data_IF_966847759742
#
_entry.id   IF_966847759742
#
_cell.length_a   1.000
_cell.length_b   1.000
_cell.length_c   1.000
_cell.angle_alpha   90.00
_cell.angle_beta   90.00
_cell.angle_gamma   90.00
#
_symmetry.space_group_name_H-M   'P 1'
#
loop_
_entity.id
_entity.type
_entity.pdbx_description
1 polymer ?
#
# COMPACT_ATOMS: atom_id res chain seq x y z
N UNK A 1 2.47 -1.85 -17.02
CA UNK A 1 3.05 -1.32 -16.17
C UNK A 1 4.70 -2.07 -16.12
N UNK A 2 5.59 -1.69 -16.09
CA UNK A 2 7.25 -1.94 -16.05
C UNK A 2 7.86 -1.40 -14.78
N UNK A 3 7.38 -1.54 -14.02
CA UNK A 3 8.17 -1.34 -12.51
C UNK A 3 8.69 -2.15 -12.04
N UNK A 4 10.36 -1.85 -11.52
CA UNK A 4 10.67 -3.26 -11.09
C UNK A 4 10.25 -3.78 -10.07
N UNK A 5 10.55 -5.50 -9.93
CA UNK A 5 10.07 -6.17 -9.12
C UNK A 5 10.58 -6.56 -8.02
N UNK A 6 11.38 -7.20 -7.61
CA UNK A 6 12.67 -7.26 -6.72
C UNK A 6 14.30 -6.70 -6.48
N UNK A 7 14.58 -6.28 -8.12
CA UNK A 7 15.78 -5.83 -8.38
C UNK A 7 15.94 -4.99 -7.68
N UNK A 8 17.54 -4.79 -7.51
CA UNK A 8 18.33 -4.06 -5.98
C UNK A 8 19.54 -3.36 -6.94
N UNK A 9 19.88 -3.79 -7.89
CA UNK A 9 20.59 -2.96 -8.77
C UNK A 9 19.77 -1.63 -9.31
N UNK A 10 20.62 -0.43 -9.36
CA UNK A 10 19.99 0.94 -9.76
C UNK A 10 19.55 0.77 -11.53
N UNK A 11 20.85 0.10 -11.78
CA UNK A 11 20.78 0.06 -13.21
C UNK A 11 19.58 -0.79 -13.74
N UNK A 12 19.69 -1.85 -13.13
CA UNK A 12 18.42 -3.07 -13.83
C UNK A 12 17.28 -2.08 -13.02
N UNK A 13 16.96 -1.51 -11.91
CA UNK A 13 15.66 -0.69 -12.29
C UNK A 13 15.30 -0.06 -12.63
N UNK A 14 16.10 1.01 -13.58
CA UNK A 14 16.27 2.20 -14.59
C UNK A 14 16.47 2.46 -15.80
N UNK A 15 17.11 1.24 -16.30
CA UNK A 15 17.52 1.32 -17.97
C UNK A 15 16.24 0.56 -18.77
N UNK A 16 15.88 1.50 -19.65
CA UNK A 16 14.88 0.69 -20.39
C UNK A 16 13.40 1.12 -20.10
N UNK A 17 13.25 1.83 -19.04
CA UNK A 17 11.93 2.11 -18.66
C UNK A 17 10.97 3.54 -19.53
N UNK A 18 9.88 3.38 -19.51
CA UNK A 18 9.19 4.57 -19.98
C UNK A 18 9.49 5.96 -18.95
N UNK A 19 9.51 7.44 -19.65
CA UNK A 19 9.55 8.16 -18.92
C UNK A 19 8.74 8.43 -17.93
N UNK A 20 7.48 8.25 -17.94
CA UNK A 20 6.48 8.29 -17.15
C UNK A 20 6.74 7.47 -15.64
N UNK A 21 7.04 5.97 -15.98
CA UNK A 21 7.42 5.19 -15.22
C UNK A 21 8.43 5.97 -14.12
N UNK A 22 9.51 6.16 -14.75
CA UNK A 22 11.09 6.96 -14.08
C UNK A 22 10.59 7.74 -13.40
N UNK A 23 9.28 8.80 -13.72
CA UNK A 23 9.01 10.16 -12.96
C UNK A 23 8.17 10.12 -11.94
N UNK A 24 7.58 8.37 -11.89
CA UNK A 24 6.88 8.03 -10.67
C UNK A 24 7.67 7.53 -9.65
N UNK A 25 8.75 6.33 -10.52
CA UNK A 25 9.46 6.35 -9.66
C UNK A 25 10.27 7.01 -8.61
N UNK A 26 10.85 7.91 -9.04
CA UNK A 26 11.48 9.01 -8.42
C UNK A 26 10.75 9.90 -7.46
N UNK A 27 8.94 10.24 -7.89
CA UNK A 27 8.56 10.57 -7.03
C UNK A 27 8.36 10.32 -5.98
N UNK A 28 7.66 8.49 -5.78
CA UNK A 28 7.24 7.59 -4.66
C UNK A 28 8.51 7.89 -3.60
N UNK A 29 9.51 7.61 -4.07
CA UNK A 29 10.79 7.25 -3.75
C UNK A 29 11.22 9.12 -2.81
N UNK A 30 10.97 10.17 -3.01
CA UNK A 30 11.79 11.38 -2.55
C UNK A 30 10.48 12.11 -1.74
N UNK A 31 9.60 11.20 -2.00
CA UNK A 31 8.31 11.67 -0.91
C UNK A 31 7.90 10.88 -0.04
N UNK A 32 7.82 10.99 1.58
CA UNK A 32 7.15 10.09 2.48
C UNK A 32 5.99 9.87 2.32
N UNK A 33 5.32 9.28 1.17
CA UNK A 33 3.99 8.87 1.11
C UNK A 33 3.92 7.38 1.89
N UNK A 34 2.60 7.75 2.77
CA UNK A 34 2.32 6.57 3.44
C UNK A 34 1.15 5.26 2.96
N UNK A 35 0.16 5.93 2.06
CA UNK A 35 -1.15 5.44 1.92
C UNK A 35 -1.07 6.17 0.48
N UNK A 36 -1.39 5.11 -0.43
CA UNK A 36 -1.67 5.64 -2.10
C UNK A 36 -2.89 4.37 -2.19
N UNK A 37 -3.61 5.07 -3.76
CA UNK A 37 -4.10 4.22 -4.46
C UNK A 37 -4.14 4.38 -6.05
N UNK A 38 -4.05 3.22 -6.47
CA UNK A 38 -3.63 3.46 -8.23
C UNK A 38 -5.57 3.85 -9.09
N UNK A 39 -5.87 4.40 -9.87
CA UNK A 39 -7.10 4.11 -10.19
C UNK A 39 -7.85 3.75 -11.67
N UNK A 40 -8.18 2.93 -11.93
CA UNK A 40 -8.17 1.93 -12.99
C UNK A 40 -10.01 1.94 -13.39
N UNK A 41 -9.87 1.02 -14.50
CA UNK A 41 -10.92 0.86 -14.79
C UNK A 41 -10.90 -0.72 -16.26
N UNK A 42 -12.72 -1.31 -16.33
CA UNK A 42 -12.57 -2.20 -17.06
C UNK A 42 -13.40 -3.14 -15.89
N UNK A 43 -13.33 -2.88 -14.48
CA UNK A 43 -13.87 -3.70 -13.42
C UNK A 43 -14.38 -2.65 -12.23
N UNK A 44 -14.88 -3.41 -11.17
CA UNK A 44 -15.40 -2.72 -9.94
C UNK A 44 -14.77 -4.03 -8.77
N UNK A 45 -13.61 -3.59 -8.34
CA UNK A 45 -13.05 -4.45 -7.49
C UNK A 45 -12.07 -3.57 -6.83
N UNK A 46 -11.19 -3.80 -5.18
CA UNK A 46 -10.09 -3.46 -4.99
C UNK A 46 -9.11 -3.95 -4.88
N UNK A 47 -7.96 -4.02 -5.66
CA UNK A 47 -7.26 -4.95 -6.00
C UNK A 47 -6.03 -4.98 -4.99
N UNK A 48 -5.29 -5.60 -3.80
CA UNK A 48 -4.45 -5.63 -2.91
C UNK A 48 -3.07 -6.05 -3.18
N UNK A 49 -1.73 -5.63 -2.80
CA UNK A 49 -0.87 -6.74 -3.19
C UNK A 49 -0.59 -7.82 -2.13
N UNK A 50 -0.07 -8.87 -2.54
CA UNK A 50 1.49 -8.90 -4.08
C UNK A 50 0.55 -9.22 -5.46
N UNK A 51 0.84 -8.36 -6.39
CA UNK A 51 0.13 -8.65 -7.79
C UNK A 51 0.85 -9.86 -8.44
N UNK A 52 2.46 -9.68 -8.19
CA UNK A 52 3.12 -11.03 -8.58
C UNK A 52 2.86 -12.19 -8.28
N UNK A 53 2.76 -13.40 -9.01
CA UNK A 53 2.76 -15.00 -8.21
C UNK A 53 4.09 -15.05 -7.78
N UNK A 54 4.07 -16.04 -6.84
CA UNK A 54 5.42 -16.78 -6.53
C UNK A 54 5.35 -17.74 -7.26
N UNK A 55 6.91 -18.12 -7.24
CA UNK A 55 7.43 -18.57 -8.66
C UNK A 55 6.61 -20.05 -8.68
N UNK A 56 6.59 -20.55 -7.45
CA UNK A 56 5.91 -22.12 -7.12
C UNK A 56 4.79 -22.35 -6.71
N UNK A 57 4.08 -20.88 -6.94
CA UNK A 57 2.62 -21.37 -6.22
C UNK A 57 1.86 -21.80 -7.14
N UNK A 58 0.45 -22.47 -6.95
CA UNK A 58 -0.46 -22.82 -7.37
C UNK A 58 -1.14 -21.54 -8.61
N UNK A 59 -1.78 -22.19 -9.86
CA UNK A 59 -2.40 -21.24 -10.33
C UNK A 59 -3.64 -20.70 -9.35
N UNK A 60 -4.22 -19.30 -9.45
CA UNK A 60 -4.73 -18.71 -8.76
C UNK A 60 -4.68 -18.62 -7.41
N UNK A 61 -3.70 -19.09 -6.56
CA UNK A 61 -3.32 -19.08 -5.57
C UNK A 61 -2.67 -17.37 -5.17
N UNK A 62 -2.86 -16.55 -4.00
CA UNK A 62 -2.75 -15.53 -3.29
C UNK A 62 -1.48 -15.59 -3.13
N UNK A 63 -0.88 -14.20 -3.22
CA UNK A 63 0.71 -13.91 -2.65
C UNK A 63 0.48 -12.75 -1.71
N UNK A 64 0.51 -13.00 -0.47
CA UNK A 64 0.05 -12.30 0.38
C UNK A 64 1.69 -11.23 0.88
N UNK A 65 1.03 -10.41 1.22
CA UNK A 65 1.92 -9.76 2.11
C UNK A 65 1.95 -9.95 3.52
N UNK A 66 3.14 -9.63 4.24
CA UNK A 66 3.49 -9.37 6.02
C UNK A 66 2.82 -8.77 6.26
N UNK A 67 1.98 -7.80 5.63
CA UNK A 67 0.70 -6.40 6.21
C UNK A 67 -0.63 -6.92 5.91
N UNK A 68 -0.62 -8.20 4.79
CA UNK A 68 -2.47 -8.74 4.24
C UNK A 68 -3.52 -8.08 5.18
N UNK A 69 -3.26 -8.00 6.74
CA UNK A 69 -4.66 -7.93 7.13
C UNK A 69 -5.13 -5.86 7.16
N UNK A 70 -3.68 -5.33 7.02
CA UNK A 70 -3.55 -3.97 6.80
C UNK A 70 -4.16 -3.79 5.84
N UNK A 71 -3.82 -4.27 4.42
CA UNK A 71 -4.13 -4.55 3.05
C UNK A 71 -5.49 -4.78 2.81
N UNK A 72 -6.35 -5.82 3.52
CA UNK A 72 -7.37 -6.10 3.77
C UNK A 72 -8.11 -5.31 4.35
N UNK A 73 -8.06 -4.48 5.50
CA UNK A 73 -8.53 -3.50 5.82
C UNK A 73 -8.70 -2.50 5.30
N UNK A 74 -7.80 -2.26 4.39
CA UNK A 74 -7.76 -0.61 3.58
C UNK A 74 -8.73 -0.71 1.93
N UNK A 75 -8.16 -2.21 1.68
CA UNK A 75 -9.19 -2.55 0.23
C UNK A 75 -10.83 -3.01 1.01
N UNK A 76 -10.68 -2.78 1.82
CA UNK A 76 -12.35 -3.30 2.55
C UNK A 76 -12.96 -2.46 2.87
N UNK A 77 -12.18 -1.17 3.49
CA UNK A 77 -12.94 0.03 4.03
C UNK A 77 -13.32 0.92 2.92
N UNK A 78 -12.55 1.24 1.58
CA UNK A 78 -12.98 0.97 0.09
C UNK A 78 -13.99 0.67 -0.52
N UNK A 79 -14.02 -0.79 -0.56
CA UNK A 79 -14.95 -1.47 -1.36
C UNK A 79 -16.83 -1.35 -0.71
N UNK A 80 -16.13 -1.30 1.07
CA UNK A 80 -17.57 -1.04 1.65
C UNK A 80 -18.63 0.05 1.81
N UNK A 81 -17.77 1.21 1.66
CA UNK A 81 -17.58 2.95 1.33
C UNK A 81 -18.42 3.09 -0.25
N UNK A 82 -17.97 2.12 -0.35
CA UNK A 82 -18.71 2.54 -2.48
C UNK A 82 -20.06 1.84 -2.54
N UNK A 83 -21.00 2.11 -3.52
CA UNK A 83 -22.42 2.54 -3.16
C UNK A 83 -22.78 0.97 -3.60
N UNK A 84 -21.82 0.69 -4.32
CA UNK A 84 -22.69 -1.66 -4.87
C UNK A 84 -20.68 -2.12 -4.95
N UNK A 85 -19.56 -1.63 -4.92
CA UNK A 85 -18.77 -2.74 -5.22
C UNK A 85 -18.48 -4.25 -4.14
N UNK A 86 -19.28 -3.79 -2.66
CA UNK A 86 -18.80 -5.16 -2.26
C UNK A 86 -19.94 -6.16 -2.35
N UNK A 87 -20.59 -5.77 -3.30
CA UNK A 87 -21.79 -6.46 -4.06
C UNK A 87 -20.76 -7.03 -5.04
N UNK A 88 -21.47 -8.42 -4.96
CA UNK A 88 -20.78 -9.47 -6.21
C UNK A 88 -22.62 -9.95 -7.20
N UNK A 89 -22.68 -10.43 -8.18
CA UNK A 89 -21.31 -10.14 -8.74
C UNK A 89 -20.91 -8.83 -9.51
N UNK A 90 -20.03 -8.07 -9.70
CA UNK A 90 -19.82 -6.89 -10.63
C UNK A 90 -18.96 -7.42 -12.12
N UNK A 91 -19.66 -6.76 -13.35
CA UNK A 91 -19.09 -6.89 -14.68
C UNK A 91 -18.83 -8.02 -15.26
N UNK A 92 -19.86 -8.94 -14.56
CA UNK A 92 -19.62 -10.52 -14.76
C UNK A 92 -18.70 -11.39 -13.76
N UNK A 93 -17.72 -10.77 -13.06
CA UNK A 93 -16.66 -11.39 -12.35
C UNK A 93 -17.37 -11.05 -10.79
N UNK A 94 -16.91 -12.25 -10.25
CA UNK A 94 -17.59 -12.48 -8.47
C UNK A 94 -16.14 -12.09 -7.95
N UNK A 95 -16.50 -10.97 -7.04
CA UNK A 95 -15.43 -10.70 -5.61
C UNK A 95 -15.96 -10.88 -4.20
N UNK A 96 -15.59 -11.47 -3.93
CA UNK A 96 -15.87 -11.39 -2.20
C UNK A 96 -15.64 -10.38 -1.64
N UNK A 97 -16.69 -9.74 -0.82
CA UNK A 97 -16.41 -7.97 -0.75
C UNK A 97 -16.21 -6.96 -0.79
N UNK A 98 -16.11 -7.29 -2.57
CA UNK A 98 -15.65 -6.24 -3.51
C UNK A 98 -13.97 -6.37 -3.49
N UNK A 99 -13.07 -7.23 -2.72
CA UNK A 99 -12.04 -7.36 -2.90
C UNK A 99 -11.49 -8.05 -3.61
N UNK A 100 -9.74 -7.93 -3.85
CA UNK A 100 -9.03 -9.48 -4.15
C UNK A 100 -7.67 -9.30 -4.34
N UNK A 101 -6.84 -10.23 -3.91
CA UNK A 101 -5.37 -10.36 -4.12
C UNK A 101 -4.87 -10.15 -5.59
N UNK A 102 -3.83 -9.23 -5.79
CA UNK A 102 -3.55 -9.59 -7.17
C UNK A 102 -3.34 -10.54 -8.20
N UNK A 103 -2.44 -11.45 -7.26
CA UNK A 103 -1.21 -12.61 -7.76
C UNK A 103 -2.45 -13.26 -7.68
N UNK A 104 -3.79 -13.97 -6.77
CA UNK A 104 -5.16 -14.61 -7.14
C UNK A 104 -5.91 -14.72 -8.21
N UNK A 105 -6.30 -13.43 -8.64
CA UNK A 105 -7.27 -13.06 -9.62
C UNK A 105 -6.28 -12.72 -11.53
N UNK A 106 -5.36 -11.63 -11.17
CA UNK A 106 -4.68 -12.09 -12.43
C UNK A 106 -3.47 -11.59 -12.07
N UNK A 107 -2.18 -12.49 -12.22
CA UNK A 107 -0.54 -11.96 -11.87
C UNK A 107 -0.19 -11.12 -12.71
N UNK A 108 0.47 -10.11 -12.40
CA UNK A 108 1.02 -9.30 -12.89
C UNK A 108 2.72 -8.81 -12.64
N UNK A 109 3.59 -8.76 -12.91
CA UNK A 109 5.09 -8.50 -12.45
C UNK A 109 5.06 -7.18 -13.40
N UNK A 110 5.87 -6.46 -12.28
CA UNK A 110 6.35 -4.56 -12.50
C UNK A 110 4.68 -3.88 -12.39
N UNK A 111 4.18 -3.68 -11.56
CA UNK A 111 3.59 -2.90 -11.07
C UNK A 111 3.34 -1.76 -10.24
N UNK A 112 2.82 -0.89 -9.81
CA UNK A 112 3.36 0.39 -9.43
C UNK A 112 3.02 -0.01 -8.13
N UNK A 113 1.86 -0.56 -7.54
CA UNK A 113 1.10 -0.92 -6.44
C UNK A 113 2.28 -2.05 -5.62
N UNK A 114 2.80 -3.45 -6.52
CA UNK A 114 3.99 -3.88 -5.82
C UNK A 114 5.02 -3.11 -5.39
N UNK A 115 5.77 -2.55 -6.14
CA UNK A 115 6.80 -1.23 -6.81
C UNK A 115 6.72 -0.06 -5.13
N UNK A 116 5.86 0.12 -4.99
CA UNK A 116 5.17 1.19 -3.52
C UNK A 116 5.36 0.57 -2.66
N UNK A 117 4.96 -0.66 -2.47
CA UNK A 117 5.10 -1.58 -0.78
C UNK A 117 7.00 -2.06 -0.73
N UNK A 118 7.28 -2.57 -1.69
CA UNK A 118 8.51 -3.24 -2.03
C UNK A 118 9.88 -1.97 -1.61
N UNK A 119 9.68 -0.92 -2.43
CA UNK A 119 10.70 0.00 -2.47
C UNK A 119 10.63 1.45 -1.82
N UNK A 120 9.31 1.43 -0.84
CA UNK A 120 8.92 2.51 -0.07
C UNK A 120 8.14 2.42 1.05
N UNK A 121 7.59 3.47 1.71
CA UNK A 121 7.00 2.84 2.89
C UNK A 121 5.48 2.99 2.87
N UNK A 122 5.30 3.27 1.32
CA UNK A 122 3.87 3.74 1.05
C UNK A 122 3.15 1.46 0.53
N UNK A 123 1.85 1.93 1.44
CA UNK A 123 0.93 1.14 0.91
C UNK A 123 -0.20 1.38 -0.09
N UNK A 124 -0.07 1.23 -1.19
CA UNK A 124 -0.75 1.20 -2.26
C UNK A 124 -1.90 0.35 -2.65
N UNK A 125 -2.93 0.58 -3.07
CA UNK A 125 -4.20 -0.39 -3.67
C UNK A 125 -4.63 -0.15 -5.07
N UNK A 126 -5.29 -0.86 -5.99
CA UNK A 126 -5.75 -0.54 -7.15
C UNK A 126 -6.98 -0.45 -6.91
N UNK A 127 -7.59 0.51 -7.51
CA UNK A 127 -9.10 0.57 -7.63
C UNK A 127 -9.54 1.10 -8.80
N UNK A 128 -10.34 -0.50 -9.23
CA UNK A 128 -11.13 -0.46 -10.14
C UNK A 128 -12.09 -0.14 -9.84
N UNK A 129 -12.82 1.22 -10.82
CA UNK A 129 -13.74 2.04 -10.46
C UNK A 129 -15.42 1.77 -11.18
N UNK A 130 -14.88 1.12 -12.16
CA UNK A 130 -15.78 0.96 -13.59
C UNK A 130 -15.84 -0.12 -14.14
N UNK A 131 -16.94 -0.75 -14.50
CA UNK A 131 -16.42 -1.78 -15.82
C UNK A 131 -16.52 -1.15 -17.33
N UNK A 132 -16.67 0.34 -17.48
CA UNK A 132 -17.10 1.03 -18.29
C UNK A 132 -15.38 1.64 -18.25
N UNK A 133 -14.07 1.23 -19.14
CA UNK A 133 -12.80 1.97 -18.87
C UNK A 133 -13.52 3.64 -19.63
N UNK A 134 -14.04 3.78 -20.52
CA UNK A 134 -14.68 5.36 -20.87
C UNK A 134 -15.82 5.46 -21.15
N UNK A 135 -16.60 5.46 -19.80
CA UNK A 135 -17.89 5.75 -19.77
C UNK A 135 -18.37 7.02 -20.55
N UNK A 136 -19.68 7.53 -21.02
CA UNK A 136 -20.29 9.09 -21.62
C UNK A 136 -20.33 9.64 -20.36
N UNK A 137 -20.01 10.68 -20.65
CA UNK A 137 -19.85 12.21 -19.78
C UNK A 137 -20.79 12.18 -18.95
N UNK A 138 -22.65 11.71 -19.72
CA UNK A 138 -23.14 12.05 -18.78
C UNK A 138 -23.75 10.88 -17.68
N UNK A 139 -22.78 9.99 -17.33
CA UNK A 139 -23.03 9.09 -16.43
C UNK A 139 -21.60 9.74 -14.73
N UNK A 140 -20.81 10.95 -15.56
CA UNK A 140 -19.56 10.51 -14.52
C UNK A 140 -20.17 11.13 -13.22
N UNK A 141 -21.40 11.88 -12.88
CA UNK A 141 -21.84 13.11 -11.66
C UNK A 141 -22.49 11.01 -10.89
N UNK A 142 -22.98 10.07 -11.42
CA UNK A 142 -23.21 8.71 -10.79
C UNK A 142 -22.20 8.46 -10.19
N UNK A 143 -21.01 8.21 -11.11
CA UNK A 143 -19.64 7.45 -11.21
C UNK A 143 -18.65 8.29 -10.28
N UNK A 144 -19.33 9.39 -9.89
CA UNK A 144 -18.61 10.40 -8.17
C UNK A 144 -19.22 10.22 -7.56
N UNK A 145 -20.63 10.40 -7.16
CA UNK A 145 -21.38 9.48 -6.02
C UNK A 145 -21.39 8.11 -5.43
N UNK A 146 -20.97 7.43 -6.60
CA UNK A 146 -20.54 5.76 -5.87
C UNK A 146 -19.49 6.04 -5.16
N UNK A 147 -18.11 6.46 -5.64
CA UNK A 147 -16.61 6.41 -5.14
C UNK A 147 -16.71 7.52 -4.24
N UNK A 148 -17.36 8.90 -3.98
CA UNK A 148 -17.45 9.80 -3.12
C UNK A 148 -16.62 9.80 -1.49
N UNK A 149 -17.06 8.86 -0.92
CA UNK A 149 -17.24 8.29 0.34
C UNK A 149 -16.15 7.22 0.39
N UNK A 150 -16.15 6.58 -0.92
CA UNK A 150 -15.07 5.61 -0.78
C UNK A 150 -13.75 6.34 -0.76
N UNK A 151 -13.74 7.34 -1.36
CA UNK A 151 -12.31 7.82 -1.77
C UNK A 151 -12.13 8.95 -0.17
N UNK A 152 -12.94 9.36 0.25
CA UNK A 152 -12.75 10.08 1.36
C UNK A 152 -12.60 8.54 2.64
N UNK A 153 -13.28 8.22 2.92
CA UNK A 153 -12.93 7.06 4.21
C UNK A 153 -11.50 6.51 4.00
N UNK A 154 -11.39 6.06 2.51
CA UNK A 154 -9.94 5.59 2.59
C UNK A 154 -8.57 6.34 2.76
N UNK A 155 -8.78 7.82 2.44
CA UNK A 155 -7.72 8.82 2.99
C UNK A 155 -7.93 8.82 4.36
N UNK A 156 -9.09 8.74 5.03
CA UNK A 156 -8.92 8.73 6.70
C UNK A 156 -8.13 7.71 7.17
N UNK A 157 -7.93 6.60 6.15
CA UNK A 157 -6.91 5.40 6.59
C UNK A 157 -5.21 5.64 6.92
N UNK A 158 -4.93 6.71 5.94
CA UNK A 158 -3.42 6.93 6.32
C UNK A 158 -3.30 7.41 8.08
N UNK A 159 -4.46 7.81 8.58
CA UNK A 159 -4.38 8.14 10.30
C UNK A 159 -4.03 7.12 10.93
N UNK A 160 -4.36 5.98 10.54
CA UNK A 160 -4.00 4.75 11.63
C UNK A 160 -2.64 4.51 11.77
N UNK A 161 -2.80 3.48 12.98
CA UNK A 161 -1.60 2.41 13.58
C UNK A 161 -0.69 3.96 14.44
N UNK A 162 0.54 3.70 14.52
CA UNK A 162 1.21 4.23 14.87
C UNK A 162 2.41 5.31 14.10
N UNK A 163 2.78 6.40 14.41
CA UNK A 163 3.21 7.51 13.84
C UNK A 163 3.89 8.21 15.05
N UNK A 164 5.14 8.66 14.80
CA UNK A 164 6.17 9.32 15.77
C UNK A 164 7.66 9.87 15.09
N UNK A 165 8.13 10.11 16.26
CA UNK A 165 9.77 10.64 15.69
C UNK A 165 10.72 10.18 16.52
N UNK A 166 11.71 9.73 15.60
CA UNK A 166 13.07 9.04 16.03
C UNK A 166 14.15 10.00 16.25
N UNK A 167 14.69 10.25 17.69
CA UNK A 167 15.57 11.35 18.25
C UNK A 167 16.70 10.63 18.86
N UNK A 168 18.40 11.01 18.30
CA UNK A 168 18.83 10.78 19.51
C UNK A 168 18.76 11.27 20.82
N UNK A 169 19.00 10.25 22.25
CA UNK A 169 18.45 10.70 23.27
C UNK A 169 19.52 11.95 24.01
N UNK A 170 20.63 12.09 23.66
CA UNK A 170 21.29 13.40 24.14
C UNK A 170 20.73 14.72 23.66
N UNK A 171 20.66 15.18 22.29
CA UNK A 171 20.87 16.13 21.39
C UNK A 171 19.58 16.16 21.74
N UNK A 172 18.65 15.55 21.23
CA UNK A 172 17.20 15.39 21.00
C UNK A 172 17.64 15.69 19.38
N UNK A 173 18.19 15.82 18.34
CA UNK A 173 18.71 15.59 16.92
C UNK A 173 17.61 14.48 16.65
N UNK A 174 17.12 14.89 15.11
CA UNK A 174 15.69 13.65 14.74
C UNK A 174 17.07 13.15 13.94
N UNK A 175 16.60 11.91 13.91
CA UNK A 175 17.29 10.80 13.19
C UNK A 175 16.82 9.94 12.10
N UNK A 176 17.44 10.86 10.66
CA UNK A 176 16.60 10.09 9.58
C UNK A 176 17.38 8.67 9.53
N UNK A 177 16.39 7.75 8.11
CA UNK A 177 16.78 6.95 7.78
C UNK A 177 16.80 5.42 9.12
N UNK A 178 16.26 5.84 10.04
CA UNK A 178 16.26 4.96 11.44
C UNK A 178 15.13 3.73 10.44
N UNK A 179 15.64 2.38 10.73
CA UNK A 179 14.59 1.48 10.67
C UNK A 179 13.78 1.42 11.70
N UNK A 180 12.11 0.99 11.67
CA UNK A 180 11.19 0.69 12.75
C UNK A 180 10.50 0.01 12.03
N UNK A 181 10.57 -1.58 12.97
CA UNK A 181 10.42 -2.32 13.07
C UNK A 181 9.63 -3.23 13.77
N UNK A 182 8.30 -3.43 13.41
CA UNK A 182 7.40 -4.01 13.76
C UNK A 182 7.48 -5.56 14.81
N UNK A 183 7.95 -5.78 15.52
CA UNK A 183 7.85 -7.51 15.79
C UNK A 183 7.24 -8.20 15.72
N UNK A 184 6.84 -9.18 14.53
CA UNK A 184 6.17 -10.09 14.37
C UNK A 184 5.93 -9.84 12.35
N UNK A 185 5.97 -9.08 12.09
CA UNK A 185 5.85 -8.34 10.52
C UNK A 185 7.38 -8.03 10.10
N UNK A 186 7.23 -9.11 8.87
CA UNK A 186 8.52 -8.63 8.13
C UNK A 186 8.57 -7.94 7.02
N UNK A 187 8.41 -6.66 7.38
CA UNK A 187 8.01 -5.62 6.87
C UNK A 187 8.47 -4.13 7.45
N UNK A 188 9.58 -4.07 6.95
CA UNK A 188 10.00 -2.43 8.27
C UNK A 188 9.91 -1.18 7.78
N UNK A 189 9.73 -0.11 7.74
CA UNK A 189 9.54 1.26 7.37
C UNK A 189 10.76 2.02 8.09
N UNK A 190 10.95 3.32 6.76
CA UNK A 190 12.15 3.67 7.42
C UNK A 190 11.78 5.16 7.61
N UNK A 191 12.61 6.20 8.72
CA UNK A 191 12.29 7.60 9.11
C UNK A 191 12.74 8.69 7.82
N UNK A 192 11.57 9.63 8.24
CA UNK A 192 12.15 10.97 7.10
C UNK A 192 13.49 11.33 7.35
N UNK A 193 13.62 12.59 6.54
CA UNK A 193 15.04 13.81 6.80
C UNK A 193 14.54 14.08 8.51
N UNK A 194 13.35 14.01 8.83
CA UNK A 194 12.83 14.60 10.25
C UNK A 194 13.16 13.89 11.29
N UNK A 195 13.19 12.60 10.81
CA UNK A 195 12.73 11.57 11.92
C UNK A 195 11.66 11.01 11.94
N UNK A 196 10.50 11.20 11.27
CA UNK A 196 9.56 11.00 11.26
C UNK A 196 9.15 9.50 10.79
N UNK A 197 8.25 8.88 11.25
CA UNK A 197 7.76 7.40 10.26
C UNK A 197 6.45 7.75 10.64
N UNK A 198 5.39 6.66 10.23
CA UNK A 198 3.99 6.41 10.27
C UNK A 198 3.94 4.77 9.81
N UNK A 199 3.34 4.47 10.47
CA UNK A 199 3.24 2.82 10.32
C UNK A 199 1.95 1.80 10.92
N UNK A 200 1.55 1.88 9.39
CA UNK A 200 -0.06 1.41 9.42
C UNK A 200 -0.37 0.06 9.94
N UNK A 201 -1.27 0.24 10.83
CA UNK A 201 -1.51 -1.54 11.77
C UNK A 201 -2.75 -1.26 12.42
N UNK A 202 -3.32 -2.54 12.36
CA UNK A 202 -4.48 -2.76 13.07
C UNK A 202 -4.51 -2.36 14.18
N UNK A 203 -5.81 -2.34 14.75
CA UNK A 203 -5.72 -2.18 16.43
C UNK A 203 -5.34 -3.63 16.92
N UNK A 204 -4.35 -3.29 18.03
CA UNK A 204 -3.55 -4.45 19.05
C UNK A 204 -2.59 -3.90 19.57
N UNK A 205 -1.84 -5.03 20.36
CA UNK A 205 -1.04 -4.39 21.25
C UNK A 205 0.51 -4.92 20.16
N UNK A 206 1.49 -3.93 20.40
CA UNK A 206 3.05 -4.24 19.21
C UNK A 206 4.12 -3.68 20.35
N UNK A 207 5.14 -4.42 19.76
CA UNK A 207 6.37 -4.01 20.25
C UNK A 207 7.40 -3.14 19.03
N UNK A 208 7.64 -2.27 18.69
CA UNK A 208 8.83 -1.43 18.06
C UNK A 208 9.91 -1.98 18.23
N UNK A 209 10.77 -2.28 17.51
CA UNK A 209 12.13 -1.80 17.48
C UNK A 209 12.74 -0.93 16.86
N UNK A 210 13.53 -0.09 16.95
CA UNK A 210 14.12 1.50 16.07
C UNK A 210 15.76 0.86 16.32
N UNK A 211 16.13 0.81 15.03
CA UNK A 211 17.51 0.80 14.93
C UNK A 211 17.86 1.70 14.06
N UNK A 212 19.20 2.14 13.90
CA UNK A 212 20.17 2.86 12.85
C UNK A 212 21.39 2.77 13.32
N UNK A 213 21.83 2.77 12.13
CA UNK A 213 23.96 2.85 12.07
C UNK A 213 24.33 3.62 13.13
N UNK A 214 25.44 3.25 13.84
CA UNK A 214 26.20 4.13 14.85
C UNK A 214 25.19 4.22 16.09
N UNK A 215 23.73 4.04 16.46
CA UNK A 215 22.91 3.56 17.40
C UNK A 215 22.62 3.00 18.20
N UNK A 216 22.84 2.50 19.41
CA UNK A 216 22.08 1.41 19.75
C UNK A 216 20.68 1.55 19.84
N UNK A 217 19.79 0.11 19.64
CA UNK A 217 19.15 -0.35 19.22
C UNK A 217 17.50 0.12 20.51
N UNK A 218 16.75 0.30 20.45
CA UNK A 218 15.79 1.04 21.58
C UNK A 218 14.43 -0.25 20.96
N UNK A 219 13.75 -0.98 21.89
CA UNK A 219 12.75 -1.47 21.84
C UNK A 219 11.74 -0.88 22.51
N UNK A 220 10.24 -0.31 22.36
CA UNK A 220 9.06 0.16 23.32
C UNK A 220 8.49 -1.47 22.80
N UNK A 221 7.64 -1.33 24.20
CA UNK A 221 6.55 -2.49 24.52
C UNK A 221 5.67 -2.04 24.33
N UNK A 222 4.58 -3.04 24.51
CA UNK A 222 3.20 -2.69 25.12
C UNK A 222 2.62 -1.38 24.47
N UNK A 223 2.58 -1.06 23.03
CA UNK A 223 1.83 -0.10 22.05
C UNK A 223 0.95 -0.45 21.92
N UNK A 224 -0.03 0.38 22.22
CA UNK A 224 -1.60 -0.26 21.72
C UNK A 224 -2.22 0.70 20.64
N UNK A 225 -2.39 -0.25 19.38
CA UNK A 225 -3.20 1.03 18.32
C UNK A 225 -4.45 0.48 19.00
N UNK A 226 -5.19 1.62 18.95
CA UNK A 226 -6.57 1.56 19.15
C UNK A 226 -7.59 2.10 17.92
N UNK A 227 -9.14 1.92 18.06
CA UNK A 227 -9.87 1.90 16.82
C UNK A 227 -10.43 3.33 16.85
#
# INVERSE_FOLDING_TARGET
SNFPGTETDLTKMTVGREPETLAIMKWSVLNPFVLSASLHGGLVVVVYPYDYRSPDAPMDSPNLTPDDDVFRHLAGTYARKHSDMFRSPQCQEYFDGGITNGAEWIPVSGSMQDFSYIYTNCYEVTLEISCCKYPMANTLVSEWEKNKNALLSYMEQVHMGVKGVVKEFRTGKAIAKATVIVQGIDHNITTTERGEFWRLLLPGQYSLIVSSPGYESTVRRNITVMT
#
